data_IF_309304075703
#
_entry.id   IF_309304075703
#
_cell.length_a   1.000
_cell.length_b   1.000
_cell.length_c   1.000
_cell.angle_alpha   90.00
_cell.angle_beta   90.00
_cell.angle_gamma   90.00
#
_symmetry.space_group_name_H-M   'P 1'
#
loop_
_entity.id
_entity.type
_entity.pdbx_description
1 polymer ?
#
# COMPACT_ATOMS: atom_id res chain seq x y z
N UNK A 1 3.53 31.54 14.04
CA UNK A 1 4.67 30.91 14.21
C UNK A 1 5.11 29.97 13.29
N UNK A 2 6.25 30.86 12.47
CA UNK A 2 7.19 29.80 11.22
C UNK A 2 7.63 28.92 12.07
N UNK A 3 7.39 27.74 11.43
CA UNK A 3 8.54 26.74 11.42
C UNK A 3 9.68 26.41 10.70
N UNK A 4 10.99 26.70 10.94
CA UNK A 4 11.77 26.47 10.16
C UNK A 4 12.09 24.70 9.68
N UNK A 5 11.62 24.51 8.77
CA UNK A 5 12.06 22.90 8.53
C UNK A 5 13.68 23.20 8.21
N UNK A 6 14.08 22.06 8.30
CA UNK A 6 15.77 21.92 8.30
C UNK A 6 15.63 21.38 6.36
N UNK A 7 16.07 22.38 5.64
CA UNK A 7 16.22 21.76 4.41
C UNK A 7 17.49 20.48 4.38
N UNK A 8 17.00 19.37 4.70
CA UNK A 8 18.37 18.25 3.72
C UNK A 8 19.30 18.52 3.06
N UNK A 9 20.62 19.10 2.64
CA UNK A 9 20.35 19.48 1.66
C UNK A 9 19.88 18.04 0.46
N UNK A 10 19.33 18.71 -0.92
CA UNK A 10 18.91 17.41 -1.88
C UNK A 10 20.16 17.45 -2.67
N UNK A 11 20.77 16.38 -2.00
CA UNK A 11 21.47 15.91 -3.40
C UNK A 11 20.97 15.58 -4.35
N UNK A 12 21.20 16.19 -5.93
CA UNK A 12 20.33 16.28 -6.96
C UNK A 12 19.72 14.86 -7.55
N UNK A 13 18.51 14.34 -6.64
CA UNK A 13 17.97 13.12 -7.08
C UNK A 13 18.05 13.02 -8.45
N UNK A 14 19.13 12.73 -9.31
CA UNK A 14 19.39 12.33 -10.61
C UNK A 14 18.77 10.46 -10.56
N UNK A 15 17.55 10.50 -11.20
CA UNK A 15 17.05 9.40 -11.76
C UNK A 15 17.97 8.25 -11.82
N UNK A 16 17.64 7.13 -11.73
CA UNK A 16 18.51 6.13 -12.38
C UNK A 16 19.19 5.65 -13.27
N UNK A 17 18.09 6.69 -14.86
CA UNK A 17 18.60 6.74 -15.86
C UNK A 17 20.37 8.17 -15.64
N UNK A 18 20.17 9.05 -15.22
CA UNK A 18 20.75 9.95 -15.29
C UNK A 18 22.74 9.58 -14.52
N UNK A 19 21.98 8.80 -13.61
CA UNK A 19 23.49 8.03 -13.32
C UNK A 19 24.16 6.92 -14.12
N UNK A 20 23.26 6.56 -15.31
CA UNK A 20 23.79 5.98 -16.15
C UNK A 20 24.63 6.55 -17.15
N UNK A 21 24.10 7.81 -17.37
CA UNK A 21 24.59 8.49 -18.58
C UNK A 21 26.20 9.22 -17.63
N UNK A 22 25.87 9.58 -16.48
CA UNK A 22 27.11 9.72 -16.18
C UNK A 22 28.25 8.92 -15.26
N UNK A 23 27.78 7.44 -15.28
CA UNK A 23 28.84 6.51 -15.30
C UNK A 23 29.45 5.87 -17.00
N UNK A 24 28.52 5.98 -17.79
CA UNK A 24 28.92 5.69 -19.33
C UNK A 24 30.21 6.97 -19.56
N UNK A 25 29.89 8.07 -19.31
CA UNK A 25 31.04 9.27 -19.25
C UNK A 25 32.36 9.54 -18.57
N UNK A 26 32.01 8.86 -17.39
CA UNK A 26 33.31 8.73 -16.83
C UNK A 26 33.99 7.42 -17.45
N UNK A 27 33.37 6.56 -17.68
CA UNK A 27 33.86 4.81 -18.20
C UNK A 27 34.78 5.39 -19.66
N UNK A 28 34.27 6.02 -20.57
CA UNK A 28 34.56 6.87 -21.94
C UNK A 28 35.61 7.59 -21.83
N UNK A 29 35.81 8.55 -20.29
CA UNK A 29 37.14 9.19 -20.24
C UNK A 29 38.11 8.33 -19.49
N UNK A 30 37.89 7.40 -18.62
CA UNK A 30 39.25 6.48 -18.59
C UNK A 30 39.65 5.87 -19.51
N UNK A 31 38.45 5.22 -20.16
CA UNK A 31 39.37 4.55 -21.69
C UNK A 31 40.00 5.14 -22.59
N UNK A 32 39.99 7.00 -22.79
CA UNK A 32 40.43 7.76 -23.20
C UNK A 32 41.69 8.28 -23.04
N UNK A 33 41.86 8.51 -21.41
CA UNK A 33 42.85 8.54 -20.65
C UNK A 33 43.73 7.23 -20.79
N UNK A 34 43.27 6.52 -20.56
CA UNK A 34 44.34 5.17 -20.21
C UNK A 34 45.24 4.70 -22.30
N UNK A 35 45.07 5.55 -22.98
CA UNK A 35 45.85 5.55 -24.05
C UNK A 35 47.18 6.66 -23.91
N UNK A 36 46.97 7.78 -22.91
CA UNK A 36 48.53 8.24 -22.29
C UNK A 36 49.00 8.19 -21.70
N UNK A 37 48.96 6.79 -20.83
CA UNK A 37 49.62 6.04 -20.20
C UNK A 37 49.95 4.89 -20.29
N UNK A 38 49.20 4.07 -21.55
CA UNK A 38 49.39 2.96 -22.38
C UNK A 38 49.80 3.41 -24.21
N UNK A 39 50.64 3.48 -24.43
CA UNK A 39 49.99 3.35 -26.19
C UNK A 39 49.75 2.52 -26.41
N UNK A 40 48.80 2.38 -27.53
CA UNK A 40 47.98 1.58 -28.29
C UNK A 40 47.28 0.98 -27.40
N UNK A 41 46.99 0.35 -26.32
CA UNK A 41 45.56 0.30 -25.54
C UNK A 41 44.40 0.16 -26.74
N UNK A 42 44.10 1.74 -26.86
CA UNK A 42 42.69 1.96 -27.65
C UNK A 42 42.54 0.85 -28.83
N UNK A 43 44.00 0.89 -29.83
CA UNK A 43 44.42 0.24 -31.10
C UNK A 43 44.55 -1.12 -31.01
N UNK A 44 45.11 -1.36 -29.86
CA UNK A 44 45.14 -2.98 -29.58
C UNK A 44 43.75 -3.39 -29.47
N UNK A 45 42.89 -3.31 -28.52
CA UNK A 45 41.33 -3.78 -27.83
C UNK A 45 40.34 -3.41 -29.53
N UNK A 46 40.79 -2.61 -30.05
CA UNK A 46 40.23 -2.17 -31.89
C UNK A 46 40.61 -3.24 -32.76
N UNK A 47 42.00 -3.50 -32.79
CA UNK A 47 42.69 -4.45 -33.74
C UNK A 47 42.25 -5.65 -33.47
N UNK A 48 42.06 -6.11 -32.16
CA UNK A 48 41.76 -7.23 -31.27
C UNK A 48 40.13 -7.56 -31.94
N UNK A 49 39.40 -6.67 -31.74
CA UNK A 49 37.96 -6.63 -32.13
C UNK A 49 37.80 -6.91 -33.93
N UNK A 50 38.24 -5.87 -34.15
CA UNK A 50 38.01 -5.72 -35.93
C UNK A 50 38.85 -7.34 -36.44
N UNK A 51 39.93 -7.61 -35.77
CA UNK A 51 40.36 -9.71 -35.79
C UNK A 51 39.27 -10.23 -36.12
N UNK A 52 38.51 -10.39 -34.78
CA UNK A 52 38.05 -11.36 -34.50
C UNK A 52 36.37 -10.98 -35.69
N UNK A 53 35.76 -9.34 -35.96
CA UNK A 53 34.70 -9.49 -36.54
C UNK A 53 35.16 -9.86 -38.08
N UNK A 54 36.50 -10.00 -38.40
CA UNK A 54 36.82 -10.39 -40.07
C UNK A 54 37.03 -11.91 -40.11
N UNK A 55 37.24 -12.27 -38.92
CA UNK A 55 37.45 -13.51 -38.61
C UNK A 55 35.86 -14.58 -38.85
N UNK A 56 34.90 -13.68 -37.94
CA UNK A 56 33.82 -13.99 -38.33
C UNK A 56 32.96 -13.57 -39.69
N UNK A 57 33.51 -12.48 -40.58
CA UNK A 57 32.66 -12.42 -41.50
C UNK A 57 33.74 -13.62 -42.79
N UNK A 58 34.91 -13.97 -42.24
CA UNK A 58 35.07 -14.90 -43.52
C UNK A 58 34.19 -16.55 -43.07
N UNK A 59 33.55 -16.32 -41.66
CA UNK A 59 33.65 -17.70 -41.91
C UNK A 59 31.74 -17.66 -43.20
N UNK A 60 31.41 -16.73 -43.39
CA UNK A 60 30.33 -16.30 -43.83
C UNK A 60 31.27 -16.00 -45.36
N UNK A 61 32.30 -16.69 -45.84
CA UNK A 61 32.70 -16.62 -47.08
C UNK A 61 31.79 -16.99 -48.48
N UNK A 62 30.77 -18.23 -48.33
CA UNK A 62 29.85 -18.58 -49.54
C UNK A 62 28.93 -17.62 -49.68
N UNK A 63 29.11 -15.96 -48.87
CA UNK A 63 28.35 -15.19 -49.27
C UNK A 63 28.58 -13.90 -49.38
N UNK A 64 30.23 -13.98 -49.43
CA UNK A 64 31.02 -12.90 -49.86
C UNK A 64 31.22 -12.87 -51.11
N UNK A 65 31.29 -11.79 -51.64
CA UNK A 65 31.80 -11.29 -52.97
C UNK A 65 33.62 -11.43 -52.88
N UNK A 66 33.99 -12.77 -54.10
CA UNK A 66 35.50 -12.61 -54.07
C UNK A 66 36.14 -11.86 -54.18
N UNK A 67 36.28 -10.48 -54.68
CA UNK A 67 36.89 -9.13 -54.29
C UNK A 67 37.00 -8.94 -52.65
N UNK A 68 35.50 -8.87 -51.99
CA UNK A 68 35.27 -7.92 -50.48
C UNK A 68 36.14 -9.69 -49.44
N UNK A 69 36.04 -10.82 -50.08
CA UNK A 69 36.91 -11.58 -49.08
C UNK A 69 38.58 -11.78 -49.50
N UNK A 70 39.10 -11.32 -50.81
CA UNK A 70 40.34 -11.39 -50.46
C UNK A 70 40.50 -9.84 -49.96
N UNK A 71 39.86 -8.75 -50.46
CA UNK A 71 40.29 -7.82 -48.94
C UNK A 71 40.08 -7.84 -47.81
N UNK A 72 39.30 -8.50 -47.15
CA UNK A 72 39.45 -9.03 -45.94
C UNK A 72 40.18 -9.81 -45.42
N UNK A 73 40.77 -10.75 -46.08
CA UNK A 73 42.30 -12.02 -45.93
C UNK A 73 43.40 -10.83 -45.87
N UNK A 74 43.40 -9.55 -46.96
CA UNK A 74 44.77 -8.54 -47.24
C UNK A 74 44.46 -8.27 -45.68
N UNK A 75 43.35 -7.58 -45.17
CA UNK A 75 43.40 -6.62 -44.31
C UNK A 75 44.01 -7.22 -42.87
N UNK A 76 43.13 -8.42 -42.88
CA UNK A 76 43.68 -9.63 -41.38
C UNK A 76 44.73 -9.96 -41.38
N UNK A 77 45.79 -9.91 -42.67
CA UNK A 77 47.07 -10.34 -42.48
C UNK A 77 47.85 -9.30 -42.34
N UNK A 78 47.48 -8.01 -43.02
CA UNK A 78 47.96 -6.81 -42.17
C UNK A 78 48.11 -6.47 -40.62
N UNK A 79 46.60 -6.37 -40.12
CA UNK A 79 46.43 -6.56 -38.99
C UNK A 79 47.24 -7.45 -38.01
N UNK A 80 47.51 -8.69 -38.38
CA UNK A 80 48.49 -9.75 -37.83
C UNK A 80 49.93 -9.03 -37.55
N UNK A 81 50.63 -8.98 -38.43
CA UNK A 81 51.52 -8.64 -38.79
C UNK A 81 52.47 -7.16 -38.54
N UNK A 82 51.29 -6.31 -37.94
CA UNK A 82 51.15 -4.96 -37.43
C UNK A 82 51.17 -4.80 -36.26
N UNK A 83 52.13 -4.48 -35.19
CA UNK A 83 52.14 -4.20 -33.99
C UNK A 83 50.67 -3.00 -33.92
N UNK A 84 50.14 -3.18 -32.57
CA UNK A 84 48.97 -2.64 -32.33
C UNK A 84 49.24 -1.03 -32.16
N UNK A 85 50.40 -0.60 -30.99
CA UNK A 85 50.78 0.67 -31.17
C UNK A 85 51.70 1.40 -32.48
N UNK A 86 51.71 0.46 -33.41
CA UNK A 86 51.89 1.44 -35.04
C UNK A 86 50.99 1.88 -35.68
N UNK A 87 49.47 1.74 -35.45
CA UNK A 87 48.36 1.34 -36.20
C UNK A 87 47.83 2.94 -36.06
N UNK A 88 48.14 4.05 -37.29
CA UNK A 88 47.73 4.91 -37.45
C UNK A 88 46.30 5.17 -37.56
N UNK A 89 45.91 6.20 -36.88
CA UNK A 89 44.32 6.70 -37.10
C UNK A 89 43.90 6.72 -38.57
N UNK A 90 44.20 7.40 -39.87
CA UNK A 90 44.41 7.22 -41.20
C UNK A 90 44.10 5.61 -41.34
N UNK A 91 44.89 5.05 -40.96
CA UNK A 91 44.81 2.87 -41.26
C UNK A 91 43.52 2.83 -40.56
N UNK A 92 43.28 3.24 -39.31
CA UNK A 92 42.18 2.29 -38.57
C UNK A 92 41.10 2.99 -39.77
N UNK A 93 40.47 4.38 -39.82
CA UNK A 93 39.51 5.24 -40.70
C UNK A 93 39.67 4.13 -41.93
N UNK A 94 40.76 3.78 -42.89
CA UNK A 94 40.58 3.31 -44.34
C UNK A 94 40.18 1.55 -43.87
N UNK A 95 40.56 0.64 -42.86
CA UNK A 95 39.62 -0.30 -42.23
C UNK A 95 38.47 -0.25 -42.46
N UNK A 96 37.80 0.84 -41.43
CA UNK A 96 36.53 0.90 -41.42
C UNK A 96 35.65 1.54 -42.40
N UNK A 97 36.49 2.32 -43.29
CA UNK A 97 35.58 2.31 -44.71
C UNK A 97 36.13 1.25 -45.61
N UNK A 98 36.13 0.66 -45.67
CA UNK A 98 36.83 -0.95 -46.59
C UNK A 98 35.52 -1.77 -45.39
N UNK A 99 35.39 -2.00 -44.62
CA UNK A 99 34.64 -3.16 -44.15
C UNK A 99 33.13 -2.69 -44.18
N UNK A 100 32.59 -1.33 -43.91
CA UNK A 100 31.84 -0.17 -43.44
C UNK A 100 30.54 -0.88 -44.07
N UNK A 101 30.33 -1.68 -45.10
CA UNK A 101 28.98 -1.74 -46.05
C UNK A 101 28.66 -3.41 -45.40
N UNK A 102 29.19 -4.15 -45.16
CA UNK A 102 29.12 -5.59 -44.16
C UNK A 102 28.89 -4.78 -43.00
N UNK A 103 29.95 -4.69 -42.22
CA UNK A 103 29.53 -3.96 -40.83
C UNK A 103 28.40 -2.95 -40.03
N UNK A 104 28.41 -2.05 -41.52
CA UNK A 104 26.27 -1.56 -41.41
C UNK A 104 25.79 -2.02 -41.05
N UNK A 105 25.65 -3.58 -41.63
CA UNK A 105 24.39 -4.29 -42.19
C UNK A 105 24.12 -4.85 -40.75
N UNK A 106 25.06 -5.35 -40.12
CA UNK A 106 25.39 -5.95 -38.92
C UNK A 106 25.10 -5.29 -37.91
N UNK A 107 25.47 -4.03 -37.48
CA UNK A 107 25.05 -3.03 -36.29
C UNK A 107 23.76 -2.66 -36.67
N UNK A 108 23.42 -2.31 -38.59
CA UNK A 108 21.83 -1.86 -38.73
C UNK A 108 20.79 -3.17 -37.80
N UNK A 109 20.99 -4.21 -38.09
CA UNK A 109 20.42 -5.56 -37.65
C UNK A 109 20.74 -5.68 -35.99
N UNK A 110 21.57 -5.61 -35.01
CA UNK A 110 21.31 -5.73 -33.94
C UNK A 110 20.81 -4.29 -33.50
N UNK A 111 21.03 -3.18 -34.22
CA UNK A 111 20.18 -2.00 -33.64
C UNK A 111 18.65 -1.95 -33.87
N UNK A 112 18.14 -2.84 -35.16
CA UNK A 112 16.40 -3.02 -35.20
C UNK A 112 16.46 -4.39 -34.65
N UNK A 113 16.68 -5.48 -34.00
CA UNK A 113 16.73 -5.98 -33.15
C UNK A 113 16.52 -5.75 -31.72
N UNK A 114 17.63 -4.26 -31.29
CA UNK A 114 17.29 -3.84 -30.00
C UNK A 114 16.34 -3.24 -29.95
N UNK A 115 15.77 -2.46 -31.19
CA UNK A 115 14.80 -1.80 -31.43
C UNK A 115 13.23 -2.30 -31.02
N UNK A 116 13.37 -3.50 -31.82
CA UNK A 116 12.39 -4.10 -32.08
C UNK A 116 12.32 -4.45 -30.15
N UNK A 117 13.46 -5.48 -29.77
CA UNK A 117 12.70 -5.34 -28.53
C UNK A 117 12.93 -4.29 -27.57
N UNK A 118 13.02 -3.39 -27.52
CA UNK A 118 12.53 -2.13 -27.04
C UNK A 118 11.25 -1.44 -27.31
N UNK A 119 10.74 -1.37 -28.30
CA UNK A 119 9.44 -0.89 -29.03
C UNK A 119 7.83 -2.23 -28.95
N UNK A 120 8.81 -3.81 -28.95
CA UNK A 120 7.40 -4.38 -28.42
C UNK A 120 7.83 -4.89 -26.81
N UNK A 121 8.26 -4.39 -26.29
CA UNK A 121 8.47 -4.71 -24.73
C UNK A 121 7.22 -4.70 -24.30
N UNK A 122 6.24 -5.93 -23.64
CA UNK A 122 4.75 -5.24 -23.45
C UNK A 122 5.10 -4.63 -22.40
N UNK A 123 4.15 -3.50 -22.40
CA UNK A 123 4.66 -2.74 -21.22
C UNK A 123 3.30 -3.00 -20.13
N UNK A 124 2.84 -4.35 -20.13
CA UNK A 124 2.45 -4.41 -18.87
C UNK A 124 2.41 -6.41 -19.27
N UNK A 125 3.19 -7.63 -18.73
CA UNK A 125 3.70 -8.63 -19.00
C UNK A 125 2.05 -9.53 -19.00
N UNK A 126 1.02 -9.33 -18.53
CA UNK A 126 -0.16 -10.19 -19.12
C UNK A 126 -1.68 -9.35 -18.41
N UNK A 127 -2.64 -9.21 -19.17
CA UNK A 127 -3.40 -8.57 -18.75
C UNK A 127 -4.40 -9.83 -17.62
N UNK A 128 -4.42 -8.81 -16.30
CA UNK A 128 -5.23 -9.55 -15.16
C UNK A 128 -6.54 -9.18 -14.70
N UNK A 129 -6.96 -10.73 -14.37
CA UNK A 129 -8.86 -10.09 -13.76
C UNK A 129 -8.22 -9.60 -12.63
N UNK A 130 -9.57 -9.24 -11.80
CA UNK A 130 -9.66 -8.81 -10.47
C UNK A 130 -9.22 -9.57 -9.30
N UNK A 131 -9.13 -10.67 -9.64
CA UNK A 131 -8.63 -11.76 -8.61
C UNK A 131 -7.18 -11.75 -8.35
N UNK A 132 -6.21 -12.35 -9.68
CA UNK A 132 -5.09 -11.50 -10.04
C UNK A 132 -4.62 -10.87 -9.40
N UNK A 133 -5.13 -9.45 -9.98
CA UNK A 133 -4.71 -8.38 -9.52
C UNK A 133 -5.02 -8.24 -7.98
N UNK A 134 -5.68 -8.85 -6.98
CA UNK A 134 -5.59 -8.67 -6.03
C UNK A 134 -4.85 -9.14 -5.02
N UNK A 135 -4.83 -10.83 -5.52
CA UNK A 135 -3.48 -11.59 -5.43
C UNK A 135 -2.17 -10.84 -5.20
N UNK A 136 -1.56 -10.13 -6.56
CA UNK A 136 -0.52 -9.53 -6.71
C UNK A 136 -0.44 -8.36 -5.90
N UNK A 137 -1.14 -7.71 -5.99
CA UNK A 137 -0.92 -6.08 -4.96
C UNK A 137 -1.09 -6.46 -3.67
N UNK A 138 -1.86 -7.30 -3.32
CA UNK A 138 -2.22 -7.38 -1.96
C UNK A 138 -0.72 -8.31 -1.09
N UNK A 139 -0.21 -9.18 -2.51
CA UNK A 139 1.11 -10.04 -1.90
C UNK A 139 2.43 -9.35 -1.39
N UNK A 140 2.51 -7.85 -2.68
CA UNK A 140 3.75 -6.97 -3.07
C UNK A 140 3.76 -5.80 -1.97
N UNK A 141 2.50 -5.09 -2.56
CA UNK A 141 2.44 -3.92 -2.38
C UNK A 141 1.28 -3.72 -0.64
N UNK A 142 0.86 -4.39 -0.82
CA UNK A 142 -1.08 -3.65 0.37
C UNK A 142 -1.32 -4.76 1.14
N UNK A 143 -0.12 -5.26 2.20
CA UNK A 143 -0.34 -6.55 2.83
C UNK A 143 -1.21 -6.46 3.33
N UNK A 144 -1.88 -5.41 4.09
CA UNK A 144 -2.86 -4.94 5.19
C UNK A 144 -4.70 -5.57 4.63
N UNK A 145 -4.42 -5.82 3.34
CA UNK A 145 -5.45 -6.27 2.57
C UNK A 145 -5.33 -7.76 2.22
N UNK A 146 -4.55 -8.44 2.16
CA UNK A 146 -4.39 -9.48 1.95
C UNK A 146 -5.55 -10.89 2.40
N UNK A 147 -6.54 -10.22 3.59
CA UNK A 147 -7.29 -11.26 4.05
C UNK A 147 -8.46 -11.29 2.64
N UNK A 148 -8.87 -10.07 1.67
CA UNK A 148 -9.69 -9.66 0.26
C UNK A 148 -9.01 -10.94 -0.29
N UNK A 149 -7.86 -10.97 -0.58
CA UNK A 149 -7.45 -12.49 -1.53
C UNK A 149 -8.14 -13.56 -1.76
N UNK A 150 -8.36 -14.43 -0.43
CA UNK A 150 -8.98 -15.61 0.49
C UNK A 150 -10.65 -15.10 -0.07
N UNK A 151 -10.57 -13.84 1.27
CA UNK A 151 -12.24 -13.50 1.34
C UNK A 151 -12.74 -13.13 0.01
N UNK A 152 -13.58 -13.08 -0.94
CA UNK A 152 -13.78 -12.17 -1.44
C UNK A 152 -15.48 -12.36 -0.84
N UNK A 153 -15.96 -10.82 -0.46
CA UNK A 153 -17.15 -9.92 -0.06
C UNK A 153 -17.93 -10.77 -1.28
N UNK A 154 -17.82 -10.38 -2.13
CA UNK A 154 -19.44 -11.02 -3.64
C UNK A 154 -19.20 -12.39 -3.41
N UNK A 155 -18.87 -12.86 -3.06
CA UNK A 155 -19.19 -14.28 -2.29
C UNK A 155 -20.29 -14.57 -1.48
N UNK A 156 -20.43 -14.02 -0.44
CA UNK A 156 -21.49 -14.01 0.88
C UNK A 156 -22.86 -13.37 0.30
N UNK A 157 -23.41 -12.93 -0.68
CA UNK A 157 -24.59 -12.32 -1.08
C UNK A 157 -24.94 -11.20 -2.31
N UNK A 158 -25.49 -10.76 -2.85
CA UNK A 158 -25.93 -9.53 -3.95
C UNK A 158 -26.60 -8.82 -2.83
N UNK A 159 -27.11 -8.98 -1.93
CA UNK A 159 -27.88 -8.70 -0.98
C UNK A 159 -26.93 -7.33 -0.15
N UNK A 160 -27.05 -6.25 -0.54
CA UNK A 160 -26.59 -5.55 0.30
C UNK A 160 -26.69 -5.18 1.48
N UNK A 161 -27.84 -5.57 2.24
CA UNK A 161 -28.19 -5.13 3.69
C UNK A 161 -27.97 -6.17 4.44
N UNK A 162 -27.76 -7.52 4.09
CA UNK A 162 -27.50 -9.08 4.36
C UNK A 162 -25.96 -9.34 4.57
N UNK A 163 -25.84 -10.31 5.45
CA UNK A 163 -24.30 -10.47 5.50
C UNK A 163 -23.39 -9.52 6.53
N UNK A 164 -21.78 -10.36 6.36
CA UNK A 164 -21.02 -9.38 7.51
C UNK A 164 -20.96 -7.88 6.55
N UNK A 165 -20.74 -8.21 5.51
CA UNK A 165 -20.21 -6.44 3.87
C UNK A 165 -21.36 -5.68 4.39
N UNK A 166 -22.73 -6.55 4.81
CA UNK A 166 -23.78 -5.60 4.85
C UNK A 166 -23.11 -3.78 4.89
N UNK A 167 -24.26 -2.79 4.04
CA UNK A 167 -23.53 -1.33 4.13
C UNK A 167 -24.29 -1.04 5.82
N UNK A 168 -24.01 0.38 6.07
CA UNK A 168 -24.47 0.53 7.43
C UNK A 168 -26.02 0.89 7.69
N UNK A 169 -26.52 0.62 8.52
CA UNK A 169 -28.38 0.41 8.52
C UNK A 169 -28.38 2.34 8.65
N UNK A 170 -29.77 2.68 7.89
CA UNK A 170 -30.32 3.61 8.44
C UNK A 170 -31.03 4.10 10.05
N UNK A 171 -31.19 4.87 9.99
CA UNK A 171 -31.71 5.34 11.84
C UNK A 171 -33.26 4.40 11.67
N UNK A 172 -33.99 4.73 10.66
CA UNK A 172 -34.97 4.75 10.61
C UNK A 172 -35.54 2.94 10.31
N UNK A 173 -34.41 2.45 8.85
CA UNK A 173 -34.34 0.85 9.13
C UNK A 173 -34.28 0.06 10.50
N UNK A 174 -32.84 0.87 11.48
CA UNK A 174 -32.73 -0.22 12.64
C UNK A 174 -33.76 -0.02 13.72
N UNK A 175 -34.55 0.91 13.35
CA UNK A 175 -35.69 1.21 14.71
C UNK A 175 -36.80 0.12 14.38
N UNK A 176 -37.17 0.27 13.06
CA UNK A 176 -38.14 -1.05 12.62
C UNK A 176 -37.43 -2.28 12.77
N UNK A 177 -36.51 -2.39 12.25
CA UNK A 177 -35.70 -3.60 12.87
C UNK A 177 -36.04 -4.45 14.39
N UNK A 178 -35.99 -3.14 15.12
CA UNK A 178 -35.69 -3.36 16.89
C UNK A 178 -37.29 -3.33 17.14
N UNK A 179 -38.56 -2.92 16.35
CA UNK A 179 -39.56 -2.54 16.84
C UNK A 179 -39.50 -1.48 17.60
N UNK A 180 -38.16 0.01 17.68
CA UNK A 180 -38.70 1.17 18.02
C UNK A 180 -39.99 2.16 18.12
N UNK A 181 -40.39 1.54 16.63
CA UNK A 181 -40.74 2.57 15.95
C UNK A 181 -42.54 1.91 15.74
N UNK A 182 -43.78 2.23 16.19
CA UNK A 182 -45.10 1.54 16.56
C UNK A 182 -46.00 2.02 16.00
N UNK A 183 -47.29 2.15 15.52
CA UNK A 183 -48.34 3.02 15.40
C UNK A 183 -49.28 3.02 16.45
N UNK A 184 -49.68 4.66 16.45
CA UNK A 184 -49.99 5.34 17.57
C UNK A 184 -51.28 4.90 17.74
N UNK A 185 -52.03 4.34 17.29
CA UNK A 185 -53.57 3.57 17.66
C UNK A 185 -53.05 2.30 16.89
N UNK A 186 -53.34 0.67 17.84
CA UNK A 186 -53.24 -0.58 16.64
C UNK A 186 -54.65 -0.62 16.38
N UNK A 187 -55.49 0.15 16.33
CA UNK A 187 -56.70 -0.09 15.41
C UNK A 187 -56.81 1.10 14.09
N UNK A 188 -56.43 2.47 14.73
CA UNK A 188 -55.87 3.37 13.43
C UNK A 188 -54.55 3.43 13.44
N UNK A 189 -53.57 2.10 12.25
CA UNK A 189 -52.56 2.57 12.22
C UNK A 189 -52.22 3.69 10.87
N UNK A 190 -53.17 4.37 10.56
CA UNK A 190 -53.21 5.72 10.04
C UNK A 190 -52.70 6.90 10.90
N UNK A 191 -52.80 6.84 12.13
CA UNK A 191 -52.83 8.15 12.76
C UNK A 191 -51.39 8.22 13.01
N UNK A 192 -50.19 7.81 12.61
CA UNK A 192 -49.14 7.80 12.51
C UNK A 192 -48.13 7.05 13.36
N UNK A 193 -46.40 7.33 13.77
CA UNK A 193 -46.20 6.17 14.34
C UNK A 193 -45.56 7.21 15.74
N UNK A 194 -44.87 6.22 16.65
CA UNK A 194 -44.35 6.80 17.66
C UNK A 194 -43.14 6.16 18.12
N UNK A 195 -42.66 6.86 18.76
CA UNK A 195 -41.07 5.93 18.95
C UNK A 195 -41.18 5.67 20.32
N UNK A 196 -40.80 4.37 20.55
CA UNK A 196 -40.84 3.62 21.99
C UNK A 196 -39.46 3.96 23.01
N UNK A 197 -39.61 4.96 23.63
CA UNK A 197 -38.06 5.25 24.13
C UNK A 197 -37.67 4.69 24.83
N UNK A 198 -38.92 3.49 25.61
CA UNK A 198 -38.57 2.50 26.77
C UNK A 198 -37.74 1.44 26.52
N UNK A 199 -38.38 0.96 25.27
CA UNK A 199 -37.66 -0.27 24.05
C UNK A 199 -36.38 0.12 23.67
N UNK A 200 -36.29 1.70 23.16
CA UNK A 200 -34.74 2.15 22.57
C UNK A 200 -34.02 1.86 23.73
N UNK A 201 -34.10 2.61 24.89
CA UNK A 201 -33.09 2.35 26.18
C UNK A 201 -33.02 0.86 25.99
N UNK A 202 -33.85 -0.18 26.33
CA UNK A 202 -33.28 -1.60 26.28
C UNK A 202 -32.18 -2.01 25.13
N UNK A 203 -32.71 -1.51 24.28
CA UNK A 203 -31.76 -1.99 22.47
C UNK A 203 -30.46 -1.07 22.74
N UNK A 204 -30.62 0.11 22.90
CA UNK A 204 -29.14 0.62 23.55
C UNK A 204 -28.28 0.26 24.18
N UNK A 205 -28.49 0.20 25.28
CA UNK A 205 -28.33 -0.19 26.69
C UNK A 205 -27.35 -1.70 26.22
N UNK A 206 -27.76 -2.61 25.16
CA UNK A 206 -26.93 -3.93 23.97
C UNK A 206 -25.93 -3.45 23.38
N UNK A 207 -25.96 -1.84 23.11
CA UNK A 207 -24.58 -1.94 22.50
C UNK A 207 -23.24 -0.97 22.89
N UNK A 208 -23.77 -1.02 24.14
CA UNK A 208 -22.36 -0.89 25.26
C UNK A 208 -21.57 -2.00 24.92
N UNK A 209 -20.62 -1.46 25.23
CA UNK A 209 -19.34 -2.92 25.09
C UNK A 209 -18.87 -2.91 26.50
N UNK A 210 -17.72 -3.57 26.61
CA UNK A 210 -16.96 -4.05 27.84
C UNK A 210 -16.46 -2.66 28.10
N UNK A 211 -15.81 -2.65 29.20
CA UNK A 211 -15.13 -1.59 30.03
C UNK A 211 -14.55 -1.70 29.80
N UNK A 212 -13.39 -1.21 29.62
CA UNK A 212 -12.10 -1.18 29.86
C UNK A 212 -11.43 -1.44 30.73
N UNK A 213 -10.52 -2.45 31.12
CA UNK A 213 -9.82 -2.93 32.32
C UNK A 213 -7.92 -2.92 32.01
N UNK A 214 -8.12 -3.64 30.99
CA UNK A 214 -6.58 -3.68 30.11
C UNK A 214 -6.41 -4.22 29.14
N UNK A 215 -5.63 -3.96 28.29
CA UNK A 215 -5.23 -4.41 26.78
C UNK A 215 -5.16 -5.67 26.64
N UNK A 216 -4.73 -6.61 27.87
CA UNK A 216 -4.44 -8.21 28.13
C UNK A 216 -6.12 -8.53 28.10
N UNK A 217 -6.63 -7.92 28.71
CA UNK A 217 -8.14 -8.52 28.95
C UNK A 217 -9.27 -8.89 27.67
N UNK A 218 -8.58 -8.19 26.67
CA UNK A 218 -9.61 -7.85 25.32
C UNK A 218 -9.56 -8.93 24.82
N UNK A 219 -10.45 -9.43 23.86
CA UNK A 219 -10.74 -10.66 23.23
C UNK A 219 -9.43 -10.31 21.84
N UNK A 220 -8.95 -11.34 21.49
CA UNK A 220 -7.81 -11.51 20.55
C UNK A 220 -7.97 -10.15 19.40
N UNK A 221 -8.94 -10.40 18.70
CA UNK A 221 -8.86 -9.34 17.43
C UNK A 221 -8.74 -8.14 18.16
N UNK A 222 -9.90 -7.39 19.23
CA UNK A 222 -9.09 -6.34 19.94
C UNK A 222 -8.11 -6.07 20.15
N UNK A 223 -7.01 -7.09 20.70
CA UNK A 223 -6.22 -6.68 21.03
C UNK A 223 -4.75 -6.29 20.09
N UNK A 224 -5.17 -7.12 18.57
CA UNK A 224 -4.81 -7.02 17.40
C UNK A 224 -5.01 -5.20 17.18
N UNK A 225 -6.03 -4.61 17.07
CA UNK A 225 -7.01 -3.63 16.85
C UNK A 225 -5.62 -2.67 17.66
N UNK A 226 -5.87 -2.98 19.34
CA UNK A 226 -5.30 -1.98 20.25
C UNK A 226 -3.66 -1.63 19.98
N UNK A 227 -2.97 -2.89 19.73
CA UNK A 227 -1.66 -3.09 19.31
C UNK A 227 -1.07 -2.24 17.83
N UNK A 228 -1.61 -2.42 17.07
CA UNK A 228 -1.68 -1.97 15.77
C UNK A 228 -1.65 -0.22 15.71
N UNK A 229 -2.71 0.52 16.87
CA UNK A 229 -3.22 1.60 16.94
C UNK A 229 -2.07 1.99 17.87
N UNK A 230 -1.02 1.69 18.91
CA UNK A 230 -0.27 1.79 19.73
C UNK A 230 1.28 1.92 19.16
N UNK A 231 0.84 0.88 18.26
CA UNK A 231 2.48 0.88 17.42
C UNK A 231 2.10 2.34 16.55
N UNK A 232 0.91 2.30 16.37
CA UNK A 232 1.11 4.10 15.13
C UNK A 232 1.14 5.00 15.94
N UNK A 233 0.69 5.13 17.45
CA UNK A 233 1.08 6.23 18.06
C UNK A 233 2.19 6.34 18.33
N UNK A 234 3.20 5.30 18.72
CA UNK A 234 4.52 5.43 19.12
C UNK A 234 5.79 5.63 18.43
N UNK A 235 5.28 4.83 17.32
CA UNK A 235 6.83 4.50 16.21
C UNK A 235 6.03 4.87 14.48
N UNK A 236 4.57 4.96 14.33
CA UNK A 236 4.35 6.13 13.14
C UNK A 236 3.89 4.93 12.31
N UNK A 237 3.84 5.25 10.75
CA UNK A 237 2.95 4.66 10.10
C UNK A 237 3.77 3.19 9.73
N UNK A 238 4.54 3.30 9.05
CA UNK A 238 5.27 2.41 8.60
C UNK A 238 5.74 1.07 9.91
N UNK A 239 5.58 1.10 10.44
CA UNK A 239 5.51 0.04 11.50
C UNK A 239 4.10 -0.54 11.61
N UNK A 240 3.07 -0.15 12.10
CA UNK A 240 1.74 -0.11 12.20
C UNK A 240 0.88 -1.12 10.74
N UNK A 241 1.35 -0.18 9.53
CA UNK A 241 1.29 -0.96 8.70
C UNK A 241 2.09 -2.29 8.54
N UNK A 242 3.10 -2.72 8.37
CA UNK A 242 3.83 -3.88 8.61
C UNK A 242 2.91 -5.18 9.52
N UNK A 243 2.80 -4.19 10.94
CA UNK A 243 1.85 -5.47 11.45
C UNK A 243 0.36 -5.44 11.19
N UNK A 244 -0.18 -4.15 10.92
CA UNK A 244 -1.65 -4.89 10.36
C UNK A 244 -1.51 -5.95 9.10
N UNK A 245 -0.63 -5.74 8.32
CA UNK A 245 -0.19 -7.00 6.84
C UNK A 245 -0.28 -8.14 7.42
N UNK A 246 0.56 -7.96 8.48
CA UNK A 246 0.99 -9.28 9.20
C UNK A 246 -0.17 -9.92 10.21
N UNK A 247 -1.31 -9.19 10.50
CA UNK A 247 -3.02 -9.37 10.88
C UNK A 247 -3.36 -10.24 9.69
N UNK A 248 -3.78 -9.12 8.44
CA UNK A 248 -4.50 -10.01 7.31
C UNK A 248 -3.80 -10.99 6.88
N UNK A 249 -2.16 -11.30 6.95
CA UNK A 249 -1.58 -12.28 6.19
C UNK A 249 -2.17 -13.74 7.02
N UNK A 250 -2.44 -13.68 8.48
CA UNK A 250 -3.12 -14.52 9.22
C UNK A 250 -4.32 -14.45 9.25
N UNK A 251 -5.22 -13.72 8.91
CA UNK A 251 -6.73 -13.97 8.92
C UNK A 251 -6.71 -14.50 7.17
N UNK A 252 -5.60 -14.54 6.38
CA UNK A 252 -5.55 -15.08 5.06
C UNK A 252 -5.19 -17.13 5.16
N UNK A 253 -4.49 -16.69 6.63
CA UNK A 253 -3.99 -18.43 6.67
C UNK A 253 -2.38 -18.39 6.42
N UNK A 254 -1.93 -17.80 5.99
CA UNK A 254 -0.25 -17.63 5.46
C UNK A 254 0.27 -17.07 6.71
N UNK A 255 -0.04 -16.74 7.60
CA UNK A 255 0.57 -15.99 8.78
C UNK A 255 0.75 -17.36 9.66
N UNK A 256 1.75 -17.22 10.54
CA UNK A 256 1.87 -18.18 12.04
C UNK A 256 0.99 -17.29 13.15
N UNK A 257 -0.35 -18.13 13.30
CA UNK A 257 -0.59 -17.54 14.74
C UNK A 257 0.18 -17.46 16.38
N UNK A 258 0.80 -18.45 16.35
CA UNK A 258 2.43 -18.02 17.52
C UNK A 258 3.01 -16.70 17.26
N UNK A 259 3.20 -16.33 16.23
CA UNK A 259 4.40 -15.99 15.89
C UNK A 259 3.42 -14.04 15.74
N UNK A 260 2.44 -13.98 15.86
CA UNK A 260 1.16 -12.70 15.02
C UNK A 260 1.05 -12.78 17.37
N UNK A 261 0.68 -13.51 17.57
CA UNK A 261 0.55 -13.35 19.10
C UNK A 261 1.55 -13.00 20.31
N UNK A 262 2.93 -13.32 19.64
CA UNK A 262 3.86 -12.69 20.51
C UNK A 262 4.18 -11.34 20.14
N UNK A 263 4.07 -11.44 18.54
CA UNK A 263 4.48 -9.51 18.23
C UNK A 263 3.21 -8.72 18.94
N UNK A 264 2.19 -9.43 18.66
CA UNK A 264 0.74 -8.53 19.43
C UNK A 264 0.95 -8.27 21.00
N UNK A 265 1.50 -8.98 21.94
CA UNK A 265 1.86 -9.45 23.42
C UNK A 265 3.18 -8.70 24.11
N UNK A 266 3.78 -8.48 23.05
CA UNK A 266 5.22 -7.54 22.95
C UNK A 266 4.93 -6.05 22.74
N UNK A 267 4.49 -6.21 21.84
CA UNK A 267 3.38 -3.93 21.19
C UNK A 267 3.03 -3.53 22.75
N UNK A 268 1.81 -4.59 23.00
CA UNK A 268 1.23 -4.38 24.24
C UNK A 268 2.02 -4.17 25.34
N UNK A 269 2.81 -4.99 26.00
CA UNK A 269 3.70 -4.87 26.81
C UNK A 269 4.67 -3.96 26.70
N UNK A 270 5.33 -3.80 25.72
CA UNK A 270 6.26 -1.97 25.57
C UNK A 270 5.82 -0.77 25.40
N UNK A 271 3.88 -0.93 25.02
CA UNK A 271 3.93 0.73 24.34
C UNK A 271 2.80 1.17 25.89
N UNK A 272 1.93 -0.36 26.21
CA UNK A 272 0.77 -0.01 27.19
C UNK A 272 1.31 1.21 28.33
N UNK A 273 2.16 1.28 28.61
CA UNK A 273 2.92 2.40 29.67
C UNK A 273 3.51 3.47 29.34
N UNK A 274 3.06 3.71 27.99
CA UNK A 274 3.43 5.22 27.53
C UNK A 274 2.76 6.65 28.31
N UNK A 275 2.72 7.17 28.07
CA UNK A 275 2.00 8.99 28.66
C UNK A 275 0.85 9.06 27.88
N UNK A 276 1.09 8.86 26.65
CA UNK A 276 0.01 9.06 25.69
C UNK A 276 -0.94 8.04 25.45
N UNK A 277 -0.98 6.69 25.70
CA UNK A 277 -1.33 5.22 25.82
C UNK A 277 -2.56 5.31 27.33
N UNK A 278 -1.73 6.27 27.68
CA UNK A 278 -1.88 5.89 29.52
C UNK A 278 -3.23 6.58 29.39
N UNK A 279 -2.98 8.30 28.81
CA UNK A 279 -4.00 9.66 28.43
C UNK A 279 -5.51 8.62 27.89
N UNK A 280 -5.01 7.90 26.66
CA UNK A 280 -6.29 7.57 26.00
C UNK A 280 -6.82 6.29 26.88
N UNK A 281 -6.16 5.49 28.04
CA UNK A 281 -6.90 4.34 28.66
C UNK A 281 -7.61 5.41 29.94
N UNK A 282 -7.18 6.39 30.33
CA UNK A 282 -8.14 7.08 31.17
C UNK A 282 -8.97 7.95 31.13
N UNK A 283 -8.78 8.43 30.12
CA UNK A 283 -9.88 9.09 29.66
C UNK A 283 -11.56 8.49 29.39
N UNK A 284 -11.30 7.07 28.97
CA UNK A 284 -12.51 6.78 28.10
C UNK A 284 -12.51 5.47 29.48
N UNK A 285 -14.25 5.25 29.56
CA UNK A 285 -14.99 4.14 30.46
C UNK A 285 -14.98 2.86 29.74
N UNK A 286 -14.87 2.60 28.23
CA UNK A 286 -15.41 1.60 27.42
C UNK A 286 -14.45 1.60 26.21
N UNK A 287 -13.92 0.30 26.15
CA UNK A 287 -12.96 -0.27 24.94
C UNK A 287 -13.10 0.23 23.63
N UNK A 288 -14.04 0.49 22.87
CA UNK A 288 -14.56 1.30 22.17
C UNK A 288 -14.12 2.56 21.71
N UNK A 289 -14.16 3.45 22.84
CA UNK A 289 -14.07 4.56 23.44
C UNK A 289 -12.21 5.02 23.68
N UNK A 290 -12.07 4.11 24.08
CA UNK A 290 -10.06 3.73 24.32
C UNK A 290 -9.27 3.91 22.76
N UNK A 291 -9.95 2.57 22.19
CA UNK A 291 -9.75 2.29 20.86
C UNK A 291 -9.76 3.51 19.80
N UNK A 292 -11.00 4.10 19.37
CA UNK A 292 -11.09 5.48 18.80
C UNK A 292 -10.44 6.43 19.48
N UNK A 293 -10.22 6.89 20.35
CA UNK A 293 -9.32 7.60 21.27
C UNK A 293 -7.40 7.27 20.69
N UNK A 294 -7.02 6.36 21.02
CA UNK A 294 -5.75 6.17 20.06
C UNK A 294 -5.74 6.13 18.78
N UNK A 295 -6.76 5.70 18.11
CA UNK A 295 -6.79 6.21 16.76
C UNK A 295 -6.24 7.52 16.09
N UNK A 296 -7.49 8.82 17.16
CA UNK A 296 -7.61 10.20 16.99
C UNK A 296 -6.42 10.51 17.43
N UNK A 297 -5.74 10.18 18.51
CA UNK A 297 -4.37 10.77 18.68
C UNK A 297 -3.28 10.34 17.71
N UNK A 298 -3.32 9.16 17.17
CA UNK A 298 -2.34 8.69 15.93
C UNK A 298 -2.56 9.66 14.97
N UNK A 299 -3.26 10.21 14.78
CA UNK A 299 -3.73 11.10 13.40
C UNK A 299 -2.42 12.23 13.33
N UNK A 300 -2.14 12.69 14.70
CA UNK A 300 -1.23 13.67 14.77
C UNK A 300 0.57 12.78 14.26
N UNK A 301 0.80 11.74 14.03
CA UNK A 301 1.79 11.04 13.40
C UNK A 301 1.77 10.18 11.81
N UNK A 302 0.40 10.91 11.31
CA UNK A 302 0.22 10.29 9.96
C UNK A 302 -1.24 10.27 9.58
N UNK A 303 -1.32 8.97 8.49
CA UNK A 303 -3.00 9.17 8.35
C UNK A 303 -2.91 7.42 8.53
N UNK A 304 -4.03 7.54 9.37
CA UNK A 304 -4.58 6.09 9.53
C UNK A 304 -6.05 6.04 9.58
N UNK A 305 -6.02 4.87 8.93
CA UNK A 305 -7.75 4.91 8.66
C UNK A 305 -8.60 3.26 8.46
N UNK A 306 -8.94 2.52 8.69
CA UNK A 306 -10.21 1.67 9.06
C UNK A 306 -9.37 0.55 7.67
N UNK A 307 -9.19 1.28 6.69
CA UNK A 307 -8.62 0.57 5.44
C UNK A 307 -7.17 -0.46 5.68
N UNK A 308 -6.36 -0.10 6.79
CA UNK A 308 -5.49 -0.98 7.82
C UNK A 308 -6.09 -2.37 8.24
N UNK A 309 -7.28 -1.87 8.09
CA UNK A 309 -7.91 -3.60 9.22
C UNK A 309 -9.05 -3.81 8.81
N UNK A 310 -9.69 -3.46 7.58
CA UNK A 310 -10.96 -3.78 6.57
C UNK A 310 -11.22 -5.24 6.84
N UNK A 311 -10.23 -6.52 7.72
CA UNK A 311 -10.37 -7.35 8.37
C UNK A 311 -11.66 -7.53 9.71
N UNK A 312 -11.51 -6.35 10.27
CA UNK A 312 -12.30 -5.99 11.26
C UNK A 312 -13.82 -6.40 11.07
N UNK A 313 -14.47 -5.77 9.83
CA UNK A 313 -15.64 -5.49 9.90
C UNK A 313 -16.40 -7.32 9.99
N UNK A 314 -15.99 -7.89 9.61
CA UNK A 314 -16.79 -8.97 9.55
C UNK A 314 -15.83 -10.21 10.66
N UNK A 315 -14.95 -9.62 11.34
CA UNK A 315 -15.13 -10.53 13.25
C UNK A 315 -15.69 -9.49 13.81
N UNK A 316 -15.82 -8.20 13.72
CA UNK A 316 -16.60 -7.34 15.14
C UNK A 316 -16.43 -5.41 14.11
N UNK A 317 -18.06 -6.39 13.60
CA UNK A 317 -19.02 -4.82 12.92
C UNK A 317 -18.54 -3.78 14.03
N UNK A 318 -19.22 -3.96 14.95
CA UNK A 318 -19.34 -2.76 16.07
C UNK A 318 -18.39 -2.36 16.19
N UNK A 319 -17.36 -2.82 16.50
CA UNK A 319 -15.74 -2.00 16.50
C UNK A 319 -15.43 -1.28 15.20
N UNK A 320 -15.40 -2.09 14.32
CA UNK A 320 -15.10 -1.15 12.68
C UNK A 320 -15.79 0.19 12.89
N UNK A 321 -17.11 -0.17 12.87
CA UNK A 321 -18.20 1.26 12.99
C UNK A 321 -17.54 2.03 13.44
N UNK A 322 -17.75 2.11 14.88
CA UNK A 322 -17.16 2.98 16.09
C UNK A 322 -15.75 3.64 15.58
N UNK A 323 -14.70 2.95 15.10
CA UNK A 323 -13.37 3.69 14.62
C UNK A 323 -13.89 4.32 12.99
N UNK A 324 -14.91 3.58 12.09
CA UNK A 324 -14.61 4.15 10.88
C UNK A 324 -15.49 5.39 10.89
N UNK A 325 -16.40 5.78 12.06
CA UNK A 325 -17.04 6.95 12.34
C UNK A 325 -15.97 7.89 12.98
N UNK A 326 -14.93 7.48 12.97
CA UNK A 326 -14.10 8.05 13.20
C UNK A 326 -13.55 10.04 12.73
N UNK A 327 -14.36 11.42 12.66
CA UNK A 327 -14.07 12.41 11.91
C UNK A 327 -15.38 12.50 10.99
N UNK A 328 -16.25 11.61 11.21
CA UNK A 328 -17.84 11.85 11.01
C UNK A 328 -18.52 12.42 11.86
N UNK A 329 -19.35 13.77 11.31
CA UNK A 329 -20.47 14.31 12.55
C UNK A 329 -21.62 13.04 12.55
N UNK A 330 -21.90 12.68 11.71
CA UNK A 330 -22.73 11.72 12.45
C UNK A 330 -22.53 9.96 12.43
N UNK A 331 -22.73 9.64 13.89
CA UNK A 331 -22.44 8.11 14.00
C UNK A 331 -23.38 7.31 13.09
N UNK A 332 -23.01 5.78 13.12
CA UNK A 332 -23.95 4.82 12.65
C UNK A 332 -24.40 4.34 14.14
N UNK A 333 -26.22 4.32 13.27
CA UNK A 333 -27.37 3.86 14.91
C UNK A 333 -26.44 2.13 15.33
N UNK A 334 -25.98 1.49 14.42
CA UNK A 334 -25.59 0.56 15.21
C UNK A 334 -24.18 0.79 16.15
N UNK A 335 -23.91 1.96 16.23
CA UNK A 335 -23.12 2.10 17.93
C UNK A 335 -23.41 3.63 18.10
N UNK A 336 -23.99 4.33 17.94
CA UNK A 336 -24.53 5.40 18.27
C UNK A 336 -24.58 5.79 19.64
N UNK A 337 -24.83 4.94 20.42
CA UNK A 337 -24.87 4.93 21.52
C UNK A 337 -23.58 5.27 22.44
N UNK A 338 -22.79 4.00 21.83
CA UNK A 338 -21.08 4.54 22.65
C UNK A 338 -20.33 4.95 21.72
N UNK A 339 -20.55 5.88 21.11
CA UNK A 339 -20.17 6.57 20.49
C UNK A 339 -20.48 8.58 21.05
N UNK A 340 -21.83 8.26 21.17
CA UNK A 340 -22.04 9.42 22.14
C UNK A 340 -21.53 9.31 23.26
N UNK A 341 -21.66 8.47 24.04
CA UNK A 341 -20.55 8.46 25.08
C UNK A 341 -19.17 8.85 25.28
N UNK A 342 -18.58 8.33 24.29
CA UNK A 342 -17.24 8.53 23.78
C UNK A 342 -17.13 10.08 23.49
N UNK A 343 -17.81 10.90 22.86
CA UNK A 343 -17.93 12.43 22.39
C UNK A 343 -17.93 12.90 23.99
N UNK A 344 -19.12 12.63 24.44
CA UNK A 344 -19.49 13.29 26.03
C UNK A 344 -17.87 13.15 27.02
N UNK A 345 -17.14 12.25 26.84
CA UNK A 345 -15.74 11.89 27.34
C UNK A 345 -15.10 12.40 26.88
N UNK A 346 -14.55 12.64 25.58
CA UNK A 346 -13.94 13.76 25.18
C UNK A 346 -13.96 15.25 25.48
N UNK A 347 -15.44 15.44 25.09
CA UNK A 347 -15.83 17.34 25.46
C UNK A 347 -15.64 17.59 26.99
N UNK A 348 -15.74 16.70 28.29
CA UNK A 348 -15.30 16.75 29.05
C UNK A 348 -13.82 16.85 30.11
N UNK A 349 -13.06 15.76 28.90
CA UNK A 349 -11.74 16.10 29.07
C UNK A 349 -11.34 14.70 30.18
N UNK A 350 -12.24 13.67 30.37
CA UNK A 350 -12.21 12.79 31.40
C UNK A 350 -13.22 11.05 31.40
N UNK A 351 -12.89 10.42 32.04
CA UNK A 351 -13.85 9.14 32.14
C UNK A 351 -15.00 9.52 32.56
N UNK A 352 -16.30 9.26 31.95
CA UNK A 352 -17.69 9.50 32.64
C UNK A 352 -18.00 7.73 33.06
N UNK A 353 -18.50 8.01 34.40
CA UNK A 353 -19.12 6.73 35.14
C UNK A 353 -20.33 6.36 34.51
N UNK A 354 -21.11 7.54 34.49
CA UNK A 354 -22.98 8.15 34.01
C UNK A 354 -22.61 8.05 32.77
N UNK A 355 -24.03 7.28 32.36
CA UNK A 355 -24.60 6.81 30.93
C UNK A 355 -25.33 7.78 30.52
N UNK A 356 -25.16 9.10 29.68
CA UNK A 356 -25.93 10.27 29.42
C UNK A 356 -27.50 9.73 27.99
N UNK A 357 -27.63 8.01 28.08
CA UNK A 357 -28.53 7.71 27.38
C UNK A 357 -29.68 8.82 26.60
N UNK A 358 -30.21 9.33 27.69
CA UNK A 358 -31.66 9.99 27.24
C UNK A 358 -31.12 11.29 26.56
N UNK A 359 -30.30 11.64 26.70
CA UNK A 359 -29.45 12.74 25.29
C UNK A 359 -29.70 12.25 23.81
N UNK A 360 -29.10 11.19 23.76
CA UNK A 360 -29.24 10.35 22.63
C UNK A 360 -30.45 9.91 21.76
N UNK A 361 -31.40 9.74 23.04
CA UNK A 361 -32.72 8.94 22.28
C UNK A 361 -33.60 10.08 22.19
N UNK A 362 -33.36 11.53 22.33
CA UNK A 362 -34.00 12.50 22.24
C UNK A 362 -33.21 13.23 20.66
N UNK A 363 -31.93 13.64 20.50
CA UNK A 363 -31.62 13.24 19.06
C UNK A 363 -32.17 12.44 18.13
N UNK A 364 -32.14 11.34 18.73
CA UNK A 364 -32.67 10.28 17.50
C UNK A 364 -34.38 10.49 16.92
N UNK A 365 -34.71 10.82 18.02
CA UNK A 365 -36.44 10.84 18.10
C UNK A 365 -36.39 12.48 16.98
N UNK A 366 -35.72 13.23 17.63
CA UNK A 366 -35.77 14.59 16.44
C UNK A 366 -35.65 14.01 14.88
N UNK A 367 -34.54 13.56 15.06
CA UNK A 367 -34.28 12.37 13.72
C UNK A 367 -35.13 12.29 12.89
N UNK A 368 -35.87 11.49 13.38
CA UNK A 368 -36.87 10.65 13.06
C UNK A 368 -38.28 11.33 12.84
N UNK A 369 -38.44 12.29 13.27
CA UNK A 369 -39.57 13.41 13.09
C UNK A 369 -38.74 14.46 11.80
N UNK A 370 -37.84 14.62 12.04
CA UNK A 370 -37.02 15.57 10.73
C UNK A 370 -37.57 14.65 9.29
N UNK A 371 -37.56 13.35 9.28
CA UNK A 371 -37.50 12.93 8.30
C UNK A 371 -38.97 12.12 7.86
N UNK A 372 -40.38 12.47 8.73
CA UNK A 372 -41.58 12.52 8.77
C UNK A 372 -41.36 10.53 8.77
N UNK A 373 -40.70 9.88 9.77
CA UNK A 373 -40.93 8.68 9.76
C UNK A 373 -42.02 8.15 11.31
N UNK A 374 -41.81 9.53 12.24
CA UNK A 374 -42.82 9.32 13.16
C UNK A 374 -43.36 10.94 12.87
N UNK A 375 -45.12 10.91 13.93
CA UNK A 375 -45.51 12.00 13.97
C UNK A 375 -45.07 12.91 15.16
#
# INVERSE_FOLDING_TARGET
>A
MSGRGSSEPGMLGLSGQEWNIVIFIIIVGVILSLEQFIPGVYTGVWAFVKKLEIKTLLLFSPILTDEYETALRTILGRLEAVAPGTITMNAITRVEAETKVITSFIYGAVGFYCALKLFFRPRFDNPLNLEELIEQQTKTVWRFNRHLAKINPLRYGLDIRKGPYRIRQRPAHYCREHNLIRPKDEYEPNRGMFFDRDAAKVVFERQIDKEFTSFGALPRHQQYVAAGLICFLCEGLKPAVEYFGDVSCFMAKEFSKKKLHARTDFLLQEYADRDEVKLATKSHKYVSGVLRRLLKEGKNNGVVCTALFTWLLYTDRFLYLMLDDDGIPETSIECAYPATHYSEELRVGRRLDDDKMEHYIDELEKELRFYNVIS
#
